data_IF_908369187031
#
_entry.id   IF_908369187031
#
_cell.length_a   1.000
_cell.length_b   1.000
_cell.length_c   1.000
_cell.angle_alpha   90.00
_cell.angle_beta   90.00
_cell.angle_gamma   90.00
#
_symmetry.space_group_name_H-M   'P 1'
#
loop_
_entity.id
_entity.type
_entity.pdbx_description
1 polymer ?
#
# COMPACT_ATOMS: atom_id res chain seq x y z
N UNK A 1 9.51 -2.08 18.18
CA UNK A 1 8.80 -3.45 18.16
C UNK A 1 7.35 -3.66 17.44
N UNK A 2 8.04 -3.88 16.45
CA UNK A 2 6.56 -4.54 15.30
C UNK A 2 5.39 -5.04 15.93
N UNK A 3 4.31 -4.85 15.44
CA UNK A 3 2.67 -5.46 15.91
C UNK A 3 2.05 -6.57 15.22
N UNK A 4 1.42 -7.43 15.71
CA UNK A 4 1.10 -8.66 14.81
C UNK A 4 0.29 -8.35 13.97
N UNK A 5 -0.29 -6.77 13.16
CA UNK A 5 -1.01 -6.93 12.37
C UNK A 5 -0.29 -5.36 11.06
N UNK A 6 -0.76 -5.62 9.87
CA UNK A 6 0.21 -5.41 8.63
C UNK A 6 -1.09 -5.02 8.28
N UNK A 7 -1.38 -3.87 7.28
CA UNK A 7 -2.13 -3.18 6.37
C UNK A 7 -0.70 -3.27 4.87
N UNK A 8 -1.34 -3.96 3.58
CA UNK A 8 -0.49 -3.70 2.58
C UNK A 8 -1.42 -2.88 2.15
N UNK A 9 -0.44 -2.18 0.94
CA UNK A 9 -1.24 -1.43 0.25
C UNK A 9 -0.58 -1.29 -1.30
N UNK A 10 -1.04 -0.06 -2.03
CA UNK A 10 -0.02 -0.52 -3.40
C UNK A 10 -1.06 1.58 -3.96
N UNK A 11 -0.15 2.38 -3.96
CA UNK A 11 -0.37 3.24 -4.83
C UNK A 11 0.37 3.83 -5.97
N UNK A 12 -0.15 4.30 -7.05
CA UNK A 12 0.14 4.15 -8.27
C UNK A 12 1.02 5.81 -8.31
N UNK A 13 2.65 5.84 -8.99
CA UNK A 13 3.50 6.95 -8.69
C UNK A 13 3.33 7.42 -10.10
N UNK A 14 2.98 8.30 -11.00
CA UNK A 14 3.12 9.07 -12.02
C UNK A 14 4.41 9.74 -12.89
N UNK A 15 4.62 8.79 -14.15
CA UNK A 15 5.68 9.19 -14.53
C UNK A 15 5.58 10.06 -15.67
N UNK A 16 6.50 11.07 -15.97
CA UNK A 16 6.41 11.93 -17.12
C UNK A 16 6.20 10.89 -18.26
N UNK A 17 5.82 11.10 -19.22
CA UNK A 17 5.44 10.48 -20.43
C UNK A 17 5.75 10.77 -21.43
N UNK A 18 6.44 12.18 -21.75
CA UNK A 18 7.37 12.52 -22.27
C UNK A 18 8.42 11.84 -23.05
N UNK A 19 8.96 11.68 -24.37
CA UNK A 19 9.67 11.01 -25.17
C UNK A 19 10.98 12.09 -25.60
N UNK A 20 10.60 13.22 -24.95
CA UNK A 20 11.69 14.43 -25.27
C UNK A 20 13.03 13.99 -24.49
N UNK A 21 13.97 13.37 -24.79
CA UNK A 21 15.15 12.75 -23.60
C UNK A 21 16.30 12.49 -25.21
N UNK A 22 17.12 12.00 -24.73
CA UNK A 22 18.31 11.62 -25.91
C UNK A 22 18.31 10.29 -26.26
N UNK A 23 17.78 9.83 -26.27
CA UNK A 23 16.70 8.18 -26.71
C UNK A 23 15.29 8.94 -27.70
N UNK A 24 14.72 8.98 -27.46
CA UNK A 24 13.21 9.49 -27.94
C UNK A 24 12.28 8.54 -27.20
N UNK A 25 12.80 8.01 -26.31
CA UNK A 25 11.82 6.83 -25.55
C UNK A 25 11.38 6.89 -24.27
N UNK A 26 10.29 6.31 -23.71
CA UNK A 26 9.70 5.96 -22.23
C UNK A 26 10.82 5.15 -21.70
N UNK A 27 10.91 5.43 -20.36
CA UNK A 27 11.21 4.71 -19.38
C UNK A 27 11.08 3.10 -19.70
N UNK A 28 11.89 2.25 -19.78
CA UNK A 28 11.12 0.47 -20.25
C UNK A 28 11.17 0.30 -18.47
N UNK A 29 11.43 0.38 -17.69
CA UNK A 29 11.11 -0.21 -16.37
C UNK A 29 9.48 0.61 -15.96
N UNK A 30 9.15 1.60 -16.89
CA UNK A 30 7.52 1.85 -16.38
C UNK A 30 6.67 1.58 -17.35
N UNK A 31 5.55 1.39 -16.95
CA UNK A 31 4.21 0.51 -17.89
C UNK A 31 3.00 1.57 -17.72
N UNK A 32 2.61 1.50 -18.68
CA UNK A 32 0.70 1.95 -18.34
C UNK A 32 -0.12 0.66 -17.59
N UNK A 33 -0.85 1.46 -16.79
CA UNK A 33 -2.32 0.76 -16.14
C UNK A 33 -3.17 1.80 -16.41
N UNK A 34 -4.43 1.23 -16.16
CA UNK A 34 -5.51 1.59 -16.35
C UNK A 34 -6.61 1.83 -14.76
N UNK A 35 -6.78 2.89 -14.69
CA UNK A 35 -7.54 3.62 -13.37
C UNK A 35 -8.60 4.41 -13.53
N UNK A 36 -9.70 3.99 -12.69
CA UNK A 36 -10.87 4.72 -13.29
C UNK A 36 -10.93 5.34 -14.57
N UNK A 37 -10.75 4.66 -15.38
CA UNK A 37 -11.06 4.90 -16.86
C UNK A 37 -10.27 5.55 -17.34
N UNK A 38 -8.81 6.13 -16.21
CA UNK A 38 -7.42 6.86 -17.23
C UNK A 38 -6.79 6.09 -17.37
N UNK A 39 -5.74 5.85 -18.23
CA UNK A 39 -4.72 5.77 -18.72
C UNK A 39 -3.84 6.32 -18.01
N UNK A 40 -2.44 5.56 -16.89
CA UNK A 40 -1.48 5.92 -16.51
C UNK A 40 -0.46 5.29 -16.59
N UNK A 41 0.87 6.08 -16.84
CA UNK A 41 1.77 5.54 -17.06
C UNK A 41 2.74 5.77 -15.74
N UNK A 42 3.40 5.00 -15.64
CA UNK A 42 4.08 4.66 -13.91
C UNK A 42 4.47 3.37 -13.41
N UNK A 43 4.70 3.92 -12.18
CA UNK A 43 5.24 2.83 -11.47
C UNK A 43 4.19 2.66 -9.95
N UNK A 44 4.28 1.59 -9.27
CA UNK A 44 3.28 1.54 -8.06
C UNK A 44 4.54 1.28 -7.02
N UNK A 45 4.05 1.93 -6.06
CA UNK A 45 4.55 1.50 -4.35
C UNK A 45 3.98 1.06 -3.89
N UNK A 46 4.25 0.37 -3.45
CA UNK A 46 3.81 -0.71 -2.18
C UNK A 46 3.93 -0.81 -0.98
N UNK A 47 3.41 -0.66 -0.38
CA UNK A 47 3.78 -0.68 1.40
C UNK A 47 3.07 -1.58 2.40
N UNK A 48 4.23 -2.20 3.41
CA UNK A 48 4.06 -2.59 4.18
C UNK A 48 3.37 -1.42 5.95
N UNK A 49 2.55 -1.75 6.05
CA UNK A 49 2.48 -0.54 7.28
C UNK A 49 1.59 -0.99 8.74
N UNK A 50 2.39 -0.81 9.89
CA UNK A 50 2.03 -1.41 10.77
C UNK A 50 0.23 -0.86 11.34
N UNK A 51 -0.51 -1.67 11.69
CA UNK A 51 -1.98 -1.67 11.38
C UNK A 51 -2.38 -1.01 12.96
N UNK A 52 -1.58 -0.65 14.06
CA UNK A 52 -1.80 -0.16 15.20
C UNK A 52 -1.11 1.61 14.89
N UNK A 53 0.07 1.31 14.69
CA UNK A 53 0.52 3.04 14.84
C UNK A 53 0.78 3.80 13.15
N UNK A 54 0.05 3.08 12.59
CA UNK A 54 -0.08 3.49 10.90
C UNK A 54 1.68 4.28 10.39
N UNK A 55 3.00 3.67 11.10
CA UNK A 55 3.94 3.44 10.11
C UNK A 55 4.79 2.73 9.41
N UNK A 56 5.23 2.79 8.36
CA UNK A 56 5.89 2.54 7.22
C UNK A 56 7.01 1.33 7.73
N UNK A 57 7.31 0.13 7.56
CA UNK A 57 8.15 -1.00 7.73
C UNK A 57 8.63 -1.17 6.60
N UNK A 58 7.56 -1.64 5.72
CA UNK A 58 8.27 -2.37 4.38
C UNK A 58 7.84 -1.32 3.30
N UNK A 59 8.65 -0.99 2.28
CA UNK A 59 8.51 -0.64 1.21
C UNK A 59 8.98 -1.60 -0.44
N UNK A 60 8.05 -1.65 -1.17
CA UNK A 60 8.64 -2.50 -2.37
C UNK A 60 8.04 -1.59 -3.50
N UNK A 61 8.37 -1.74 -5.00
CA UNK A 61 8.08 -1.02 -6.40
C UNK A 61 8.07 -1.99 -7.19
N UNK A 62 7.24 -1.69 -8.47
CA UNK A 62 7.01 -2.60 -9.79
C UNK A 62 6.33 -1.74 -10.62
N UNK A 63 6.88 -1.80 -11.88
CA UNK A 63 5.85 -1.47 -13.03
C UNK A 63 4.34 -1.40 -12.68
N UNK A 64 3.64 -0.18 -13.05
CA UNK A 64 2.17 0.18 -12.76
C UNK A 64 1.30 -1.22 -13.03
N UNK A 65 1.60 -1.84 -14.02
CA UNK A 65 0.68 -3.20 -14.46
C UNK A 65 1.05 -4.08 -13.76
N UNK A 66 2.05 -4.49 -12.63
CA UNK A 66 2.16 -5.59 -11.80
C UNK A 66 1.25 -5.66 -11.16
N UNK A 67 0.50 -6.59 -10.77
CA UNK A 67 -0.61 -7.13 -10.04
C UNK A 67 -0.43 -6.73 -8.53
N UNK A 68 -1.11 -5.98 -7.81
CA UNK A 68 -0.67 -5.69 -6.51
C UNK A 68 -0.15 -7.42 -5.37
N UNK A 69 -1.00 -8.12 -5.93
CA UNK A 69 -1.45 -9.81 -4.96
C UNK A 69 0.29 -10.37 -5.27
N UNK A 70 1.22 -9.81 -6.69
CA UNK A 70 2.05 -10.12 -6.70
C UNK A 70 3.70 -9.76 -5.69
N UNK A 71 3.33 -8.61 -5.26
CA UNK A 71 4.50 -7.86 -4.37
C UNK A 71 4.14 -8.32 -2.76
N UNK A 72 3.28 -8.69 -2.07
CA UNK A 72 2.83 -9.33 -0.92
C UNK A 72 3.75 -9.52 0.24
N UNK A 73 4.51 -11.04 -0.54
CA UNK A 73 4.93 -11.55 0.20
C UNK A 73 6.47 -11.00 0.40
N UNK A 74 6.51 -10.03 0.05
CA UNK A 74 8.19 -8.42 -0.09
C UNK A 74 7.58 -7.64 0.59
N UNK A 75 6.07 -7.60 1.30
CA UNK A 75 5.81 -6.83 1.99
C UNK A 75 5.81 -6.83 3.54
N UNK A 76 5.19 -8.32 3.87
CA UNK A 76 5.79 -9.04 5.30
C UNK A 76 7.21 -9.20 5.96
N UNK A 77 6.87 -9.04 6.98
CA UNK A 77 8.39 -9.05 7.77
C UNK A 77 8.13 -10.00 8.38
N UNK A 78 7.30 -11.35 8.38
CA UNK A 78 7.32 -12.88 9.45
C UNK A 78 6.63 -12.96 10.68
N UNK A 79 6.46 -11.84 11.03
CA UNK A 79 5.91 -11.89 12.33
C UNK A 79 4.53 -11.52 12.47
N UNK A 80 3.52 -10.77 11.32
CA UNK A 80 2.20 -10.85 11.61
C UNK A 80 1.30 -12.17 11.87
N UNK A 81 0.38 -11.88 12.88
CA UNK A 81 -0.65 -12.64 12.93
C UNK A 81 -1.54 -12.79 12.04
N UNK A 82 -1.59 -11.02 11.73
CA UNK A 82 -3.18 -10.27 10.67
C UNK A 82 -2.20 -9.64 9.69
N UNK A 83 -3.41 -9.71 8.76
CA UNK A 83 -3.08 -8.48 7.33
C UNK A 83 -4.42 -8.37 6.77
N UNK A 84 -4.12 -6.74 6.86
CA UNK A 84 -5.45 -5.74 6.34
C UNK A 84 -4.91 -5.65 4.89
N UNK A 85 -6.06 -6.18 3.92
CA UNK A 85 -6.14 -5.92 2.18
C UNK A 85 -7.03 -5.05 1.59
N UNK A 86 -6.73 -4.23 0.64
CA UNK A 86 -7.99 -4.02 -0.60
C UNK A 86 -8.50 -5.27 -1.16
N UNK A 87 -9.58 -5.02 -1.75
CA UNK A 87 -10.25 -6.39 -2.03
C UNK A 87 -9.70 -6.48 -3.88
N UNK A 88 -8.14 -5.72 -4.09
CA UNK A 88 -7.14 -6.22 -5.43
C UNK A 88 -6.29 -7.61 -4.81
N UNK A 89 -6.55 -7.80 -3.40
CA UNK A 89 -5.42 -9.40 -3.00
C UNK A 89 -6.00 -10.26 -2.61
N UNK A 90 -7.42 -10.08 -3.32
CA UNK A 90 -8.34 -11.19 -3.41
C UNK A 90 -8.03 -12.61 -3.80
N UNK A 91 -7.88 -13.83 -2.86
CA UNK A 91 -7.04 -14.81 -3.24
C UNK A 91 -5.83 -14.88 -2.87
N UNK A 92 -5.21 -14.13 -2.42
CA UNK A 92 -4.19 -14.26 -1.55
C UNK A 92 -3.58 -15.43 -0.65
N UNK A 93 -4.32 -16.08 -0.15
CA UNK A 93 -4.73 -16.98 0.86
C UNK A 93 -4.77 -18.44 0.04
N UNK A 94 -4.67 -18.13 -1.22
CA UNK A 94 -4.57 -19.29 -2.37
C UNK A 94 -3.55 -19.75 -2.58
N UNK A 95 -2.37 -18.85 -2.39
CA UNK A 95 -1.36 -18.71 -3.13
C UNK A 95 -0.35 -19.65 -2.69
N UNK A 96 0.80 -20.43 -3.28
CA UNK A 96 1.08 -21.78 -2.66
C UNK A 96 2.19 -21.00 -1.99
N UNK A 97 2.99 -19.45 -2.22
CA UNK A 97 4.46 -19.15 -1.36
C UNK A 97 3.06 -18.55 -0.28
N UNK A 98 2.42 -17.93 -0.19
CA UNK A 98 1.58 -17.69 0.96
C UNK A 98 1.16 -18.92 1.98
N UNK A 99 0.93 -19.96 1.49
CA UNK A 99 0.09 -21.12 2.26
C UNK A 99 1.61 -21.81 2.59
N UNK A 100 2.70 -21.79 1.84
CA UNK A 100 3.97 -22.60 2.71
C UNK A 100 4.40 -21.68 3.92
N UNK A 101 4.63 -20.44 3.53
CA UNK A 101 5.43 -19.12 4.48
C UNK A 101 4.54 -18.91 5.45
N UNK A 102 3.09 -18.39 5.67
CA UNK A 102 2.89 -18.21 6.30
C UNK A 102 1.11 -19.06 6.38
N UNK A 103 1.51 -19.86 6.80
CA UNK A 103 0.19 -20.80 7.12
C UNK A 103 -1.49 -20.62 8.22
N UNK A 104 -0.70 -20.01 9.12
CA UNK A 104 -1.08 -19.19 10.36
C UNK A 104 -1.83 -17.96 10.18
N UNK A 105 -1.63 -17.24 8.86
CA UNK A 105 -1.65 -16.09 8.79
C UNK A 105 -3.22 -15.91 8.25
N UNK A 106 -3.96 -14.75 9.43
CA UNK A 106 -5.17 -14.39 9.27
C UNK A 106 -5.65 -13.00 8.00
N UNK A 107 -6.07 -13.72 7.13
CA UNK A 107 -6.19 -12.59 6.17
C UNK A 107 -7.56 -11.78 6.00
N UNK A 108 -7.45 -10.35 6.08
CA UNK A 108 -8.71 -9.38 6.32
C UNK A 108 -8.89 -8.64 4.97
N UNK A 109 -8.89 -9.00 4.52
CA UNK A 109 -9.48 -8.63 2.62
C UNK A 109 -10.74 -8.01 2.68
N UNK A 110 -10.82 -6.92 2.38
CA UNK A 110 -12.05 -5.70 1.84
C UNK A 110 -12.98 -6.59 1.07
N UNK A 111 -14.30 -6.41 1.28
CA UNK A 111 -15.36 -6.94 0.38
C UNK A 111 -15.34 -5.97 -0.79
N UNK A 112 -15.67 -7.03 -2.29
CA UNK A 112 -15.87 -5.69 -3.44
C UNK A 112 -16.83 -4.75 -3.48
N UNK A 113 -16.58 -3.54 -3.45
CA UNK A 113 -17.67 -3.10 -3.60
C UNK A 113 -18.98 -3.36 -4.01
N UNK A 114 -19.55 -2.95 -5.31
CA UNK A 114 -20.60 -4.20 -5.68
C UNK A 114 -21.16 -4.94 -4.90
N UNK A 115 -20.56 -5.85 -4.48
CA UNK A 115 -21.00 -7.10 -3.75
C UNK A 115 -21.66 -6.20 -2.50
N UNK A 116 -20.49 -5.37 -1.63
CA UNK A 116 -21.28 -4.38 -0.08
C UNK A 116 -22.32 -3.54 -0.48
N UNK A 117 -22.78 -3.14 -1.82
CA UNK A 117 -23.65 -2.63 -1.99
C UNK A 117 -24.90 -3.33 -2.36
N UNK A 118 -24.73 -4.21 -2.99
CA UNK A 118 -25.62 -5.59 -3.28
C UNK A 118 -25.98 -6.17 -1.65
N UNK A 119 -25.31 -5.98 -0.97
CA UNK A 119 -25.81 -6.47 0.74
C UNK A 119 -26.76 -6.39 1.10
N UNK A 120 -28.07 -7.27 1.28
CA UNK A 120 -29.10 -7.04 2.48
C UNK A 120 -28.99 -6.68 3.97
N UNK A 121 -28.65 -4.92 4.37
CA UNK A 121 -28.10 -4.81 5.35
C UNK A 121 -29.44 -5.20 6.75
N UNK A 122 -30.56 -4.64 6.21
CA UNK A 122 -31.79 -5.36 7.13
C UNK A 122 -31.46 -6.88 8.16
N UNK A 123 -30.87 -7.77 7.41
CA UNK A 123 -30.53 -9.50 7.71
C UNK A 123 -29.53 -9.30 9.08
N UNK A 124 -29.84 -9.55 9.66
CA UNK A 124 -28.60 -9.24 10.66
C UNK A 124 -27.27 -9.69 10.97
N UNK A 125 -27.02 -10.98 10.09
CA UNK A 125 -25.42 -11.53 9.87
C UNK A 125 -25.20 -10.65 8.68
N UNK A 126 -25.82 -9.78 7.81
CA UNK A 126 -25.40 -8.16 6.89
C UNK A 126 -25.00 -7.65 7.82
N UNK A 127 -25.57 -6.99 8.43
CA UNK A 127 -25.21 -6.20 9.40
C UNK A 127 -23.98 -6.05 10.45
N UNK A 128 -23.74 -7.51 10.74
CA UNK A 128 -22.75 -7.68 11.45
C UNK A 128 -21.55 -7.66 10.23
N UNK A 129 -21.61 -8.44 9.35
CA UNK A 129 -21.01 -8.05 8.35
C UNK A 129 -20.28 -6.94 7.43
N UNK A 130 -21.33 -6.45 7.71
CA UNK A 130 -21.09 -4.78 7.60
C UNK A 130 -20.18 -3.93 8.58
N UNK A 131 -20.77 -4.07 9.89
CA UNK A 131 -19.56 -3.40 10.82
C UNK A 131 -17.96 -3.85 10.36
N UNK A 132 -18.13 -5.25 10.35
CA UNK A 132 -16.52 -5.98 9.83
C UNK A 132 -16.07 -5.02 8.69
N UNK A 133 -16.87 -4.76 7.51
CA UNK A 133 -16.10 -3.98 6.84
C UNK A 133 -15.92 -3.05 6.94
N UNK A 134 -16.43 -2.08 8.09
CA UNK A 134 -16.51 -0.45 8.34
C UNK A 134 -15.27 -0.96 9.34
N UNK A 135 -14.67 -1.59 10.64
CA UNK A 135 -13.64 -1.64 11.42
C UNK A 135 -12.71 -2.07 9.93
N UNK A 136 -12.38 -2.77 9.09
CA UNK A 136 -11.51 -3.04 8.21
C UNK A 136 -10.92 -1.63 7.52
N UNK A 137 -11.91 -1.64 6.90
CA UNK A 137 -11.60 -0.20 6.21
C UNK A 137 -11.23 1.22 6.87
N UNK A 138 -11.71 1.52 8.49
CA UNK A 138 -10.81 2.23 9.23
C UNK A 138 -9.22 1.76 9.48
N UNK A 139 -9.11 0.68 9.83
CA UNK A 139 -7.61 0.00 10.14
C UNK A 139 -7.14 0.67 8.44
N UNK A 140 -7.50 -0.03 7.36
CA UNK A 140 -6.80 0.78 5.95
C UNK A 140 -6.51 2.18 5.90
N UNK A 141 -7.43 2.96 6.46
CA UNK A 141 -7.20 4.41 6.20
C UNK A 141 -5.85 4.79 6.95
N UNK A 142 -5.58 3.82 7.80
CA UNK A 142 -3.80 4.25 8.65
C UNK A 142 -3.05 4.50 7.06
N UNK A 143 -2.83 3.50 6.46
CA UNK A 143 -1.90 3.41 4.73
C UNK A 143 -1.96 4.62 4.37
N UNK A 144 -2.73 5.33 4.12
CA UNK A 144 -3.19 6.47 3.56
C UNK A 144 -2.42 8.01 4.15
N UNK A 145 -2.13 7.75 5.44
CA UNK A 145 -1.50 8.34 5.87
C UNK A 145 0.27 9.02 5.76
N UNK A 146 1.27 8.01 5.45
CA UNK A 146 2.53 7.64 4.76
C UNK A 146 2.25 8.37 3.70
N UNK A 147 1.56 8.27 2.69
CA UNK A 147 1.25 8.59 1.42
C UNK A 147 0.86 9.81 1.12
N UNK A 148 -0.15 10.40 2.33
CA UNK A 148 -0.19 11.87 2.29
C UNK A 148 0.84 12.61 2.56
N UNK A 149 1.59 12.62 3.39
CA UNK A 149 3.35 13.00 3.91
C UNK A 149 3.91 12.90 2.79
N UNK A 150 4.21 12.12 2.16
CA UNK A 150 4.81 11.87 0.76
C UNK A 150 4.22 12.86 -0.33
N UNK A 151 3.16 12.83 -1.09
CA UNK A 151 2.75 13.43 -1.97
C UNK A 151 2.22 14.79 -1.73
N UNK A 152 2.09 15.42 -0.02
CA UNK A 152 1.36 16.61 0.09
C UNK A 152 2.67 17.58 0.94
N UNK A 153 3.10 16.89 1.73
CA UNK A 153 4.11 17.82 2.53
C UNK A 153 5.39 17.58 1.98
N UNK A 154 6.11 16.46 1.44
CA UNK A 154 7.34 16.43 0.68
C UNK A 154 7.06 16.71 -0.64
N UNK A 155 6.05 16.98 -1.57
CA UNK A 155 5.77 17.17 -3.16
C UNK A 155 5.96 15.95 -3.94
N UNK A 156 6.15 15.22 -3.30
CA UNK A 156 6.34 14.05 -4.12
C UNK A 156 5.37 12.62 -5.09
N UNK A 157 4.74 13.60 -6.04
CA UNK A 157 3.75 13.37 -6.98
C UNK A 157 4.31 12.54 -7.98
N UNK A 158 5.55 12.92 -8.71
CA UNK A 158 5.77 12.44 -9.71
C UNK A 158 7.08 12.04 -9.66
N UNK A 159 7.62 10.50 -9.81
CA UNK A 159 8.97 9.97 -10.12
C UNK A 159 9.69 11.11 -10.80
N UNK A 160 11.13 11.31 -10.05
CA UNK A 160 12.36 12.46 -10.37
C UNK A 160 13.28 10.89 -11.30
N UNK A 161 13.39 10.43 -10.99
CA UNK A 161 15.03 9.36 -11.80
C UNK A 161 14.22 8.71 -12.74
N UNK A 162 15.02 8.27 -13.86
CA UNK A 162 14.72 7.03 -14.64
C UNK A 162 14.95 6.01 -13.85
N UNK A 163 14.44 5.04 -14.18
CA UNK A 163 14.41 3.48 -13.60
C UNK A 163 13.89 2.84 -12.24
N UNK A 164 13.69 1.71 -11.89
CA UNK A 164 12.74 1.87 -10.83
C UNK A 164 13.75 2.06 -9.36
N UNK A 165 14.81 1.36 -9.38
CA UNK A 165 15.74 1.20 -8.37
C UNK A 165 16.16 2.39 -7.54
N UNK A 166 16.48 3.45 -8.35
CA UNK A 166 16.43 5.20 -7.83
C UNK A 166 14.98 5.65 -7.25
N UNK A 167 14.15 5.17 -7.79
CA UNK A 167 12.60 5.63 -7.37
C UNK A 167 12.50 4.82 -5.90
N UNK A 168 13.00 3.71 -5.83
CA UNK A 168 12.81 2.68 -4.81
C UNK A 168 13.94 3.16 -3.49
N UNK A 169 15.19 3.50 -4.09
CA UNK A 169 15.66 4.19 -3.14
C UNK A 169 15.19 5.18 -2.48
N UNK A 170 14.80 6.62 -3.50
CA UNK A 170 14.17 7.83 -3.04
C UNK A 170 13.19 7.63 -1.99
N UNK A 171 11.72 6.47 -2.32
CA UNK A 171 10.54 5.87 -1.78
C UNK A 171 10.81 5.56 -0.06
N UNK A 172 12.21 4.90 0.14
CA UNK A 172 12.71 4.02 1.09
C UNK A 172 12.63 5.23 1.99
N UNK A 173 14.01 6.65 1.35
CA UNK A 173 13.98 7.48 2.63
C UNK A 173 13.00 8.47 2.89
N UNK A 174 11.69 8.63 1.79
CA UNK A 174 10.65 9.59 2.14
C UNK A 174 9.80 8.84 3.03
N UNK A 175 10.13 7.61 3.03
CA UNK A 175 9.10 6.72 4.08
C UNK A 175 9.76 6.70 5.53
N UNK A 176 10.68 6.75 5.28
CA UNK A 176 11.29 6.27 6.60
C UNK A 176 11.34 8.06 7.65
N UNK A 177 11.75 8.81 6.62
CA UNK A 177 11.24 10.74 7.14
C UNK A 177 9.87 10.80 7.06
N UNK A 178 8.58 9.93 6.16
CA UNK A 178 7.44 10.40 6.64
C UNK A 178 7.04 9.37 8.21
N UNK A 179 7.86 8.32 8.27
CA UNK A 179 7.49 8.16 9.39
C UNK A 179 7.77 8.74 10.84
N UNK A 180 9.21 9.72 10.71
CA UNK A 180 9.91 10.63 12.01
C UNK A 180 9.04 11.82 11.49
N UNK A 181 8.02 12.03 10.81
CA UNK A 181 7.44 13.68 10.40
C UNK A 181 6.22 13.07 11.04
N UNK A 182 4.99 11.53 11.66
CA UNK A 182 4.42 10.98 11.56
C UNK A 182 4.38 11.48 13.42
N UNK A 183 5.11 10.55 13.81
CA UNK A 183 5.54 10.85 15.41
C UNK A 183 6.57 12.12 15.91
N UNK A 184 6.78 12.82 15.05
CA UNK A 184 7.68 13.88 15.60
C UNK A 184 7.17 14.96 17.10
N UNK A 185 5.81 14.79 17.26
CA UNK A 185 5.19 14.90 18.20
C UNK A 185 5.57 14.58 19.28
N UNK A 186 5.82 13.04 19.47
CA UNK A 186 5.57 12.22 20.54
C UNK A 186 7.84 12.13 21.14
N UNK A 187 8.18 12.33 20.18
CA UNK A 187 9.21 12.24 19.94
C UNK A 187 10.05 14.05 20.79
N UNK A 188 9.32 14.93 20.72
CA UNK A 188 9.54 16.15 20.85
C UNK A 188 9.28 16.17 22.24
N UNK A 189 7.45 15.55 22.92
CA UNK A 189 7.43 15.91 24.39
C UNK A 189 7.94 14.67 24.97
N UNK A 190 8.54 13.60 24.26
CA UNK A 190 9.78 12.69 25.30
C UNK A 190 11.06 13.73 25.48
N UNK A 191 11.56 14.66 24.91
CA UNK A 191 12.46 15.47 25.13
C UNK A 191 12.15 16.25 25.98
N UNK A 192 11.11 16.70 26.21
CA UNK A 192 10.80 17.76 27.35
C UNK A 192 10.94 17.34 28.97
N UNK A 193 10.31 15.72 28.81
CA UNK A 193 10.37 15.14 30.06
C UNK A 193 11.54 14.39 30.80
#
# INVERSE_FOLDING_TARGET
>A
MLKTGTVVFATLIAVPSSTKNDKGERDPEMHQTKKDNQWHFGMKAHTGVNADSGLVHTVTTAASNSHDITQQHALLHGEEEMVFADSGYRGVHKREEIQTQYPEMDWHIAMLLGQRKAMNKSRPLNARREQLEKLKASIRAKVEHPFRVIKCQFGHRKVRYPGLAKNTSQLLVMFALSNLWMVRKRILQGLQA
#
